data_IF_733997921633
#
_entry.id   IF_733997921633
#
_cell.length_a   1.000
_cell.length_b   1.000
_cell.length_c   1.000
_cell.angle_alpha   90.00
_cell.angle_beta   90.00
_cell.angle_gamma   90.00
#
_symmetry.space_group_name_H-M   'P 1'
#
loop_
_entity.id
_entity.type
_entity.pdbx_description
1 polymer ?
#
# COMPACT_ATOMS: atom_id res chain seq x y z
N UNK A 1 37.86 5.52 -26.01
CA UNK A 1 37.74 5.74 -24.23
C UNK A 1 37.92 4.23 -24.02
N UNK A 2 38.52 4.00 -22.92
CA UNK A 2 39.13 2.79 -22.57
C UNK A 2 38.51 2.24 -20.90
N UNK A 3 37.61 1.49 -20.83
CA UNK A 3 36.91 1.19 -20.09
C UNK A 3 38.20 0.98 -18.52
N UNK A 4 38.03 1.10 -17.45
CA UNK A 4 38.60 0.12 -16.80
C UNK A 4 37.91 -0.91 -16.48
N UNK A 5 39.07 -2.25 -16.05
CA UNK A 5 38.72 -2.99 -15.21
C UNK A 5 37.07 -3.38 -14.73
N UNK A 6 37.62 -2.31 -13.44
CA UNK A 6 35.98 -2.49 -12.69
C UNK A 6 35.38 -1.52 -12.84
N UNK A 7 35.16 -0.79 -13.87
CA UNK A 7 34.11 0.19 -14.67
C UNK A 7 33.47 -1.27 -15.21
N UNK A 8 33.85 -1.97 -16.33
CA UNK A 8 33.50 -3.05 -16.84
C UNK A 8 32.51 -4.13 -15.72
N UNK A 9 32.81 -4.50 -14.58
CA UNK A 9 32.60 -5.35 -13.64
C UNK A 9 31.08 -4.66 -13.41
N UNK A 10 31.04 -3.64 -12.71
CA UNK A 10 30.64 -2.82 -12.30
C UNK A 10 28.67 -2.89 -13.50
N UNK A 11 29.03 -2.26 -14.83
CA UNK A 11 28.49 -2.37 -16.03
C UNK A 11 27.91 -4.09 -16.28
N UNK A 12 28.56 -5.32 -16.23
CA UNK A 12 28.03 -5.87 -15.74
C UNK A 12 27.08 -6.45 -14.91
N UNK A 13 27.19 -5.91 -13.35
CA UNK A 13 26.75 -6.14 -12.44
C UNK A 13 25.44 -5.53 -12.86
N UNK A 14 25.34 -4.42 -12.84
CA UNK A 14 24.09 -3.25 -13.60
C UNK A 14 23.00 -4.23 -14.28
N UNK A 15 23.80 -4.35 -15.56
CA UNK A 15 23.00 -5.43 -16.24
C UNK A 15 22.34 -6.50 -16.04
N UNK A 16 22.58 -7.61 -15.06
CA UNK A 16 22.71 -8.78 -14.80
C UNK A 16 21.32 -8.41 -13.49
N UNK A 17 21.11 -6.99 -12.91
CA UNK A 17 20.39 -7.08 -11.80
C UNK A 17 19.26 -5.64 -12.52
N UNK A 18 19.36 -5.14 -13.43
CA UNK A 18 18.08 -4.53 -14.26
C UNK A 18 17.82 -5.42 -15.08
N UNK A 19 18.22 -6.85 -15.20
CA UNK A 19 17.80 -7.74 -16.85
C UNK A 19 16.46 -8.50 -15.56
N UNK A 20 16.80 -8.69 -13.99
CA UNK A 20 16.10 -10.01 -13.38
C UNK A 20 15.08 -9.05 -12.55
N UNK A 21 15.01 -7.48 -12.75
CA UNK A 21 14.24 -6.80 -12.19
C UNK A 21 13.16 -6.78 -13.88
N UNK A 22 13.30 -6.40 -15.01
CA UNK A 22 12.87 -6.11 -15.90
C UNK A 22 12.06 -7.64 -16.47
N UNK A 23 12.53 -8.91 -15.92
CA UNK A 23 11.59 -10.23 -16.22
C UNK A 23 10.66 -10.26 -14.91
N UNK A 24 11.01 -9.73 -13.89
CA UNK A 24 10.04 -9.58 -12.49
C UNK A 24 8.88 -8.63 -12.83
N UNK A 25 9.35 -7.37 -13.49
CA UNK A 25 7.75 -6.25 -13.89
C UNK A 25 6.85 -7.20 -15.04
N UNK A 26 7.92 -7.57 -15.56
CA UNK A 26 7.18 -8.26 -16.86
C UNK A 26 5.84 -9.47 -16.19
N UNK A 27 6.83 -10.50 -15.54
CA UNK A 27 5.84 -11.44 -14.97
C UNK A 27 5.04 -11.22 -13.83
N UNK A 28 5.36 -9.70 -12.55
CA UNK A 28 4.77 -9.83 -11.95
C UNK A 28 4.45 -7.85 -12.05
N UNK A 29 3.84 -8.21 -13.31
CA UNK A 29 3.10 -6.85 -13.61
C UNK A 29 1.60 -6.60 -12.99
N UNK A 30 1.67 -5.89 -11.22
CA UNK A 30 0.13 -5.35 -11.17
C UNK A 30 -0.36 -4.92 -12.55
N UNK A 31 -1.69 -5.97 -12.93
CA UNK A 31 -2.64 -5.37 -13.06
C UNK A 31 -2.92 -3.99 -13.13
N UNK A 32 -2.29 -3.11 -14.00
CA UNK A 32 -2.82 -1.35 -14.08
C UNK A 32 -3.55 -1.16 -14.86
N UNK A 33 -5.05 -1.88 -15.27
CA UNK A 33 -5.99 -1.59 -16.03
C UNK A 33 -5.60 -0.26 -16.91
N UNK A 34 -5.78 -0.01 -17.78
CA UNK A 34 -6.13 0.61 -19.22
C UNK A 34 -4.80 1.61 -19.34
N UNK A 35 -4.30 1.08 -20.72
CA UNK A 35 -3.84 1.42 -22.40
C UNK A 35 -3.59 0.59 -23.35
N UNK A 36 -5.02 -0.04 -24.00
CA UNK A 36 -4.27 -0.82 -25.27
C UNK A 36 -3.97 0.45 -25.88
N UNK A 37 -2.78 0.15 -26.90
CA UNK A 37 -3.63 -0.83 -27.85
C UNK A 37 -2.95 -1.54 -28.95
N UNK A 38 -3.62 -2.74 -29.60
CA UNK A 38 -3.32 -3.62 -30.82
C UNK A 38 -3.07 -5.15 -29.90
N UNK A 39 -4.37 -6.04 -30.58
CA UNK A 39 -4.38 -7.08 -31.08
C UNK A 39 -4.43 -8.42 -29.82
N UNK A 40 -5.73 -9.12 -29.62
CA UNK A 40 -5.97 -9.72 -30.92
C UNK A 40 -7.74 -10.22 -30.69
N UNK A 41 -8.74 -10.57 -31.64
CA UNK A 41 -9.28 -11.22 -31.63
C UNK A 41 -9.59 -12.46 -31.21
N UNK A 42 -10.67 -13.56 -30.87
CA UNK A 42 -11.02 -14.48 -31.15
C UNK A 42 -12.34 -14.84 -30.30
N UNK A 43 -13.28 -14.58 -31.34
CA UNK A 43 -14.99 -15.90 -31.12
C UNK A 43 -14.94 -16.60 -29.82
N UNK A 44 -16.13 -16.51 -29.18
CA UNK A 44 -17.30 -17.81 -29.04
C UNK A 44 -18.48 -16.66 -28.77
N UNK A 45 -19.15 -17.67 -29.42
CA UNK A 45 -21.05 -17.74 -29.09
C UNK A 45 -22.08 -16.86 -28.66
N UNK A 46 -22.68 -16.95 -29.42
CA UNK A 46 -24.34 -15.76 -29.29
C UNK A 46 -25.44 -16.81 -28.37
N UNK A 47 -24.38 -17.61 -27.50
CA UNK A 47 -25.59 -18.63 -27.06
C UNK A 47 -25.40 -18.68 -25.45
N UNK A 48 -25.45 -17.14 -24.82
CA UNK A 48 -25.40 -17.40 -23.02
C UNK A 48 -27.32 -17.32 -22.83
N UNK A 49 -27.76 -17.47 -23.29
CA UNK A 49 -29.51 -17.92 -22.79
C UNK A 49 -29.47 -18.45 -21.37
N UNK A 50 -29.74 -18.11 -20.37
CA UNK A 50 -30.30 -19.36 -19.49
C UNK A 50 -29.13 -20.01 -18.28
N UNK A 51 -28.09 -19.11 -17.90
CA UNK A 51 -27.11 -19.48 -16.91
C UNK A 51 -27.44 -18.59 -15.65
N UNK A 52 -28.24 -19.12 -14.66
CA UNK A 52 -28.74 -18.28 -13.51
C UNK A 52 -27.01 -18.09 -12.46
N UNK A 53 -26.27 -17.41 -13.22
CA UNK A 53 -24.82 -16.58 -12.46
C UNK A 53 -25.34 -15.76 -11.42
N UNK A 54 -25.75 -16.03 -10.15
CA UNK A 54 -25.74 -15.33 -8.94
C UNK A 54 -24.38 -14.62 -9.04
N UNK A 55 -23.64 -14.08 -9.95
CA UNK A 55 -22.35 -13.09 -9.74
C UNK A 55 -22.97 -12.25 -8.65
N UNK A 56 -22.94 -12.23 -7.89
CA UNK A 56 -22.89 -11.08 -6.41
C UNK A 56 -21.56 -10.31 -6.68
N UNK A 57 -21.49 -9.26 -7.99
CA UNK A 57 -20.62 -8.34 -8.19
C UNK A 57 -20.13 -7.76 -7.45
N UNK A 58 -19.00 -8.34 -6.91
CA UNK A 58 -17.98 -7.58 -6.27
C UNK A 58 -17.67 -6.30 -7.01
N UNK A 59 -18.67 -5.43 -7.12
CA UNK A 59 -18.52 -3.77 -7.02
C UNK A 59 -17.53 -3.36 -5.74
N UNK A 60 -15.89 -3.45 -5.88
CA UNK A 60 -15.15 -2.76 -5.21
C UNK A 60 -14.21 -1.99 -6.53
N UNK A 61 -15.19 -0.64 -6.43
CA UNK A 61 -15.04 0.85 -6.90
C UNK A 61 -13.64 1.30 -6.32
N UNK A 62 -12.69 1.17 -7.36
CA UNK A 62 -11.42 2.21 -7.42
C UNK A 62 -11.53 3.12 -6.63
N UNK A 63 -10.81 2.79 -5.72
CA UNK A 63 -10.85 4.35 -3.79
C UNK A 63 -10.36 2.93 -2.85
N UNK A 64 -9.18 3.75 -2.78
CA UNK A 64 -7.95 3.16 -1.94
C UNK A 64 -8.78 1.84 -0.90
N UNK A 65 -8.15 0.82 -0.57
CA UNK A 65 -8.94 -0.41 0.68
C UNK A 65 -8.24 -0.05 1.60
N UNK A 66 -9.36 0.27 2.02
CA UNK A 66 -9.72 0.60 3.72
C UNK A 66 -9.20 -0.43 4.72
N UNK A 67 -8.14 -0.28 5.14
CA UNK A 67 -7.76 -1.54 5.67
C UNK A 67 -8.36 -0.82 7.32
N UNK A 68 -8.21 -2.14 8.10
CA UNK A 68 -8.46 -1.98 9.94
C UNK A 68 -7.42 -2.97 10.16
N UNK A 69 -6.67 -2.40 11.18
CA UNK A 69 -5.34 -3.05 11.67
C UNK A 69 -5.81 -2.88 13.11
N UNK A 70 -5.04 -4.46 14.42
CA UNK A 70 -5.38 -4.37 15.24
C UNK A 70 -4.31 -4.39 15.91
N UNK A 71 -3.42 -4.16 16.48
CA UNK A 71 -2.19 -4.01 17.30
C UNK A 71 -1.82 -3.29 18.17
N UNK A 72 -0.95 -3.46 19.26
CA UNK A 72 0.09 -2.88 20.30
C UNK A 72 0.52 -1.24 19.66
N UNK A 73 0.80 -0.73 20.34
CA UNK A 73 1.44 0.59 19.98
C UNK A 73 3.01 0.17 20.34
N UNK A 74 3.78 -0.09 19.46
CA UNK A 74 5.42 0.17 20.06
C UNK A 74 6.02 1.06 20.16
N UNK A 75 5.61 2.01 19.03
CA UNK A 75 6.14 4.15 18.73
C UNK A 75 5.08 4.44 19.06
N UNK A 76 5.38 6.16 19.11
CA UNK A 76 4.24 7.19 19.17
C UNK A 76 5.46 8.05 18.74
N UNK A 77 5.81 8.56 17.77
CA UNK A 77 6.34 9.48 16.88
C UNK A 77 5.52 10.85 16.30
N UNK A 78 5.31 11.94 17.65
CA UNK A 78 5.40 13.23 16.51
C UNK A 78 6.15 14.04 15.83
N UNK A 79 5.51 14.30 14.57
CA UNK A 79 6.85 15.04 13.55
C UNK A 79 6.89 16.49 14.51
N UNK A 80 7.81 17.28 13.95
CA UNK A 80 7.79 18.98 15.23
C UNK A 80 7.54 19.65 13.95
N UNK A 81 7.52 19.39 12.55
CA UNK A 81 7.03 19.94 11.60
C UNK A 81 6.03 20.33 10.75
N UNK A 82 4.83 18.96 11.77
CA UNK A 82 3.55 19.66 10.95
C UNK A 82 2.54 19.04 11.54
N UNK A 83 2.64 18.44 12.87
CA UNK A 83 1.68 18.09 13.94
C UNK A 83 1.07 16.76 13.66
N UNK A 84 1.76 16.01 12.64
CA UNK A 84 1.16 14.80 12.53
C UNK A 84 1.84 13.68 13.53
N UNK A 85 1.19 12.46 13.66
CA UNK A 85 1.43 11.61 14.53
C UNK A 85 1.44 9.89 13.62
N UNK A 86 2.59 9.73 14.01
CA UNK A 86 3.57 8.36 13.39
C UNK A 86 3.22 7.60 14.83
N UNK A 87 2.49 6.48 14.44
CA UNK A 87 2.25 5.50 15.15
C UNK A 87 2.81 4.01 14.04
N UNK A 88 3.62 3.12 15.14
CA UNK A 88 4.06 1.64 15.11
C UNK A 88 3.57 0.71 15.67
N UNK A 89 2.88 -0.23 15.18
CA UNK A 89 2.05 -1.08 15.77
C UNK A 89 3.07 -2.80 15.76
N UNK A 90 2.56 -3.51 16.44
CA UNK A 90 3.31 -5.23 16.70
C UNK A 90 3.21 -5.76 15.54
N UNK A 91 2.00 -5.73 15.24
CA UNK A 91 0.75 -6.42 14.60
C UNK A 91 0.84 -6.60 13.28
N UNK A 92 1.42 -5.16 12.47
CA UNK A 92 2.01 -5.07 11.14
C UNK A 92 3.07 -4.05 11.17
N UNK A 93 3.97 -4.42 9.86
CA UNK A 93 5.28 -3.34 10.27
C UNK A 93 4.84 -2.20 9.00
N UNK A 94 3.75 -1.82 8.97
CA UNK A 94 2.91 -0.67 8.24
C UNK A 94 3.09 0.38 9.49
N UNK A 95 3.58 2.04 9.27
CA UNK A 95 3.67 2.81 10.02
C UNK A 95 1.91 3.55 10.02
N UNK A 96 1.32 3.93 10.96
CA UNK A 96 0.06 4.16 10.89
C UNK A 96 0.43 5.90 10.83
N UNK A 97 0.27 6.64 9.35
CA UNK A 97 0.47 7.85 9.34
C UNK A 97 -1.09 8.50 10.20
N UNK A 98 -1.10 9.73 11.27
CA UNK A 98 -2.12 10.86 11.41
C UNK A 98 -1.61 11.90 11.33
N UNK A 99 -2.71 12.85 10.08
CA UNK A 99 -2.69 13.79 10.25
C UNK A 99 -3.09 14.85 11.49
N UNK A 100 -2.47 16.20 11.37
CA UNK A 100 -3.22 16.84 12.28
C UNK A 100 -4.02 17.05 12.32
N UNK A 101 -4.91 17.45 10.96
CA UNK A 101 -6.16 17.40 10.79
C UNK A 101 -7.12 16.38 11.26
N UNK A 102 -6.60 15.65 11.15
CA UNK A 102 -7.34 14.19 12.04
C UNK A 102 -7.44 13.89 13.43
N UNK A 103 -6.73 14.55 14.06
CA UNK A 103 -6.79 15.10 15.57
C UNK A 103 -5.62 14.41 16.04
N UNK A 104 -4.53 14.09 15.34
CA UNK A 104 -3.00 13.65 15.75
C UNK A 104 -2.93 13.96 17.50
N UNK A 105 -3.30 15.06 17.49
CA UNK A 105 -3.21 16.00 19.05
C UNK A 105 -3.46 15.04 20.15
N UNK A 106 -4.81 14.72 19.82
CA UNK A 106 -5.91 14.16 21.02
C UNK A 106 -5.65 12.67 21.04
N UNK A 107 -5.07 12.21 20.01
CA UNK A 107 -4.83 10.83 19.78
C UNK A 107 -3.34 11.02 20.59
N UNK A 108 -2.25 11.58 20.26
CA UNK A 108 -1.17 11.38 21.29
C UNK A 108 -1.57 11.46 22.65
N UNK A 109 -2.54 12.42 23.30
CA UNK A 109 -2.74 12.40 24.69
C UNK A 109 -3.32 11.03 25.33
N UNK A 110 -3.96 10.55 24.20
CA UNK A 110 -5.26 8.94 24.63
C UNK A 110 -4.47 8.18 25.03
N UNK A 111 -3.41 7.70 23.73
CA UNK A 111 -2.58 6.63 23.18
C UNK A 111 -1.39 6.46 23.66
N UNK A 112 -0.73 5.32 24.91
CA UNK A 112 0.08 5.22 25.19
C UNK A 112 1.10 4.00 24.56
N UNK A 113 2.42 4.29 24.63
CA UNK A 113 2.96 3.19 24.39
C UNK A 113 2.87 1.75 24.76
N UNK A 114 2.30 0.80 24.36
CA UNK A 114 2.03 -0.68 24.53
C UNK A 114 0.54 -0.86 24.60
N UNK A 115 -0.62 0.05 24.32
CA UNK A 115 -1.65 -0.22 24.33
C UNK A 115 -2.06 -0.67 23.10
N UNK A 116 -3.74 -1.53 23.16
CA UNK A 116 -3.95 -2.39 22.20
C UNK A 116 -4.73 -1.08 21.48
N UNK A 117 -4.97 -0.85 20.44
CA UNK A 117 -5.84 0.00 19.43
C UNK A 117 -6.10 -0.48 18.07
N UNK A 118 -7.12 -0.61 17.66
CA UNK A 118 -7.95 -0.41 16.41
C UNK A 118 -8.04 0.56 15.78
N UNK A 119 -6.83 0.58 14.43
CA UNK A 119 -7.28 1.72 12.92
C UNK A 119 -7.63 0.99 12.38
N UNK A 120 -8.49 2.09 11.62
CA UNK A 120 -8.90 2.15 10.36
C UNK A 120 -8.49 3.10 9.53
N UNK A 121 -7.91 2.86 8.68
CA UNK A 121 -7.26 3.73 7.23
C UNK A 121 -7.32 3.36 6.08
N UNK A 122 -6.29 3.79 5.20
CA UNK A 122 -6.67 3.76 4.07
C UNK A 122 -5.12 3.60 3.78
N UNK A 123 -4.64 2.14 2.66
CA UNK A 123 -3.43 1.59 2.54
C UNK A 123 -3.05 2.58 1.20
N UNK A 124 -1.98 3.30 1.80
CA UNK A 124 -1.24 4.69 0.68
C UNK A 124 0.08 3.89 0.56
N UNK A 125 0.74 4.47 -0.43
CA UNK A 125 2.26 4.46 -0.56
C UNK A 125 2.70 5.41 -0.64
N UNK A 126 3.92 6.01 0.18
CA UNK A 126 4.28 7.25 0.09
C UNK A 126 5.56 7.18 -0.08
N UNK A 127 6.60 7.57 -1.07
CA UNK A 127 7.75 7.33 -1.03
C UNK A 127 8.99 6.25 -1.54
N UNK A 128 7.37 5.03 -2.16
CA UNK A 128 7.98 3.48 -2.39
C UNK A 128 7.56 2.85 -1.53
N UNK A 129 7.54 3.41 -0.38
CA UNK A 129 6.83 2.93 1.55
C UNK A 129 5.21 2.67 2.07
N UNK A 130 5.04 1.75 1.73
CA UNK A 130 3.11 1.38 2.19
C UNK A 130 3.24 2.10 3.77
N UNK A 131 1.98 2.63 3.69
CA UNK A 131 1.89 3.45 5.12
C UNK A 131 0.35 3.52 5.25
N UNK A 132 -0.38 3.14 6.35
CA UNK A 132 -1.61 3.57 6.85
C UNK A 132 -2.15 5.16 7.15
N UNK A 133 -2.35 5.63 5.82
CA UNK A 133 -3.21 7.31 6.18
C UNK A 133 -4.49 7.01 7.08
N UNK A 134 -4.42 7.70 8.34
CA UNK A 134 -6.06 8.10 9.28
C UNK A 134 -6.66 8.98 8.54
N UNK A 135 -8.03 8.95 8.53
CA UNK A 135 -8.56 10.45 8.11
C UNK A 135 -9.09 11.03 9.01
N UNK A 136 -9.46 10.38 9.91
CA UNK A 136 -10.08 11.09 11.52
C UNK A 136 -9.85 10.02 12.86
N UNK A 137 -10.08 11.14 13.42
CA UNK A 137 -9.46 10.36 14.83
C UNK A 137 -10.86 9.13 15.55
N UNK A 138 -11.63 9.07 14.98
CA UNK A 138 -12.81 8.31 15.33
C UNK A 138 -12.47 6.83 14.93
N UNK A 139 -11.53 6.77 13.71
CA UNK A 139 -11.42 5.76 13.18
C UNK A 139 -10.49 5.04 14.04
N UNK A 140 -9.73 5.47 15.28
CA UNK A 140 -8.70 5.02 16.31
C UNK A 140 -9.61 4.73 17.86
N UNK A 141 -9.71 3.79 17.68
CA UNK A 141 -10.28 3.03 19.41
C UNK A 141 -9.13 2.27 19.91
N UNK A 142 -8.94 2.97 21.05
CA UNK A 142 -8.65 2.17 21.82
C UNK A 142 -9.16 0.80 22.56
N UNK A 143 -8.94 -0.70 22.28
CA UNK A 143 -9.19 -1.58 23.27
C UNK A 143 -9.14 -1.73 24.36
N UNK A 144 -9.32 -1.17 25.67
CA UNK A 144 -8.89 -1.49 26.96
C UNK A 144 -8.69 -2.78 27.69
#
# INVERSE_FOLDING_TARGET
MRLQKEEMVVFVLLLMALGSLSVAFWAFSPDVGGAAPGSSASSSSPFSALGVSTATSSSARNGGQSLSVQGRITELKMTQSGGHLLIELDSTSLPVFVPARSGAEELAGRLGKGDLIAVKGIVREYQGREEIEVSRSTDVVNLR
#
